data_IF_797871231580
#
_entry.id   IF_797871231580
#
_cell.length_a   1.000
_cell.length_b   1.000
_cell.length_c   1.000
_cell.angle_alpha   90.00
_cell.angle_beta   90.00
_cell.angle_gamma   90.00
#
_symmetry.space_group_name_H-M   'P 1'
#
loop_
_entity.id
_entity.type
_entity.pdbx_description
1 polymer ?
#
# COMPACT_ATOMS: atom_id res chain seq x y z
N UNK A 1 18.96 -9.11 11.61
CA UNK A 1 17.42 -9.32 11.07
C UNK A 1 16.96 -8.09 12.15
N UNK A 2 16.61 -6.79 11.73
CA UNK A 2 16.67 -5.86 12.78
C UNK A 2 15.26 -5.94 12.67
N UNK A 3 14.76 -5.89 13.99
CA UNK A 3 13.10 -5.24 14.08
C UNK A 3 12.89 -3.92 13.49
N UNK A 4 12.21 -3.99 12.35
CA UNK A 4 11.67 -2.66 12.23
C UNK A 4 10.40 -1.83 13.14
N UNK A 5 11.12 -0.86 13.66
CA UNK A 5 10.96 -0.35 14.37
C UNK A 5 9.26 -0.11 13.99
N UNK A 6 8.34 -0.32 15.00
CA UNK A 6 6.75 -0.38 15.27
C UNK A 6 6.26 1.41 15.16
N UNK A 7 7.10 2.53 14.83
CA UNK A 7 6.86 3.66 14.82
C UNK A 7 6.33 4.42 14.01
N UNK A 8 6.48 4.02 12.94
CA UNK A 8 6.34 5.13 11.40
C UNK A 8 5.13 4.10 10.96
N UNK A 9 3.83 4.64 10.86
CA UNK A 9 2.85 4.06 10.04
C UNK A 9 3.18 4.26 8.54
N UNK A 10 3.84 4.37 7.95
CA UNK A 10 3.94 4.92 6.21
C UNK A 10 5.56 4.00 6.32
N UNK A 11 5.67 3.02 5.10
CA UNK A 11 7.16 2.41 4.66
C UNK A 11 7.08 2.96 3.08
N UNK A 12 7.74 3.63 2.86
CA UNK A 12 8.30 3.68 1.79
C UNK A 12 9.43 3.18 1.26
N UNK A 13 9.33 2.63 -0.58
CA UNK A 13 10.29 2.13 -1.09
C UNK A 13 10.12 1.89 -2.59
N UNK A 14 11.23 1.31 -3.38
CA UNK A 14 10.83 1.38 -4.66
C UNK A 14 9.47 -0.03 -5.28
N UNK A 15 9.16 0.14 -6.15
CA UNK A 15 8.05 -0.38 -6.42
C UNK A 15 8.93 -1.74 -6.86
N UNK A 16 8.68 -2.90 -6.45
CA UNK A 16 8.66 -4.14 -6.58
C UNK A 16 7.33 -5.05 -6.74
N UNK A 17 7.88 -6.50 -7.40
CA UNK A 17 6.72 -7.64 -7.25
C UNK A 17 6.92 -8.20 -5.65
N UNK A 18 8.20 -7.89 -5.65
CA UNK A 18 8.29 -8.30 -3.80
C UNK A 18 8.15 -7.64 -2.63
N UNK A 19 7.91 -6.49 -2.87
CA UNK A 19 7.26 -5.23 -1.91
C UNK A 19 5.71 -5.75 -2.46
N UNK A 20 5.01 -5.92 -3.33
CA UNK A 20 4.08 -5.55 -3.41
C UNK A 20 3.47 -7.19 -3.11
N UNK A 21 4.05 -8.34 -3.25
CA UNK A 21 3.68 -9.58 -2.47
C UNK A 21 3.87 -9.45 -1.07
N UNK A 22 4.19 -8.34 -0.55
CA UNK A 22 4.70 -8.43 0.97
C UNK A 22 3.34 -7.58 1.86
N UNK A 23 3.27 -6.50 0.90
CA UNK A 23 1.89 -5.59 1.28
C UNK A 23 0.53 -5.96 0.82
N UNK A 24 0.80 -7.09 0.09
CA UNK A 24 -1.00 -7.31 -0.21
C UNK A 24 -0.74 -8.76 0.47
N UNK A 25 0.32 -9.81 1.11
CA UNK A 25 0.16 -11.07 1.94
C UNK A 25 -0.54 -10.55 3.20
N UNK A 26 -0.06 -9.63 4.02
CA UNK A 26 -0.50 -9.65 5.59
C UNK A 26 -1.89 -9.19 5.61
N UNK A 27 -2.83 -9.44 5.44
CA UNK A 27 -4.11 -9.54 5.59
C UNK A 27 -4.62 -11.10 5.85
N UNK A 28 -3.87 -12.29 6.28
CA UNK A 28 -4.66 -13.57 6.61
C UNK A 28 -5.33 -13.44 7.60
N UNK A 29 -6.88 -13.16 7.98
CA UNK A 29 -6.98 -13.67 9.34
C UNK A 29 -6.83 -15.19 9.75
N UNK A 30 -6.63 -14.96 10.79
CA UNK A 30 -6.18 -15.99 11.95
C UNK A 30 -7.46 -16.62 12.33
N UNK A 31 -7.67 -17.55 11.41
CA UNK A 31 -9.08 -18.40 11.19
C UNK A 31 -8.31 -19.66 10.65
N UNK A 32 -7.64 -20.67 11.14
CA UNK A 32 -7.48 -22.34 10.47
C UNK A 32 -9.17 -22.36 9.68
N UNK A 33 -10.02 -22.23 9.76
CA UNK A 33 -11.12 -22.68 9.22
C UNK A 33 -11.89 -21.81 8.10
N UNK A 34 -11.17 -21.17 8.19
CA UNK A 34 -11.67 -19.48 7.45
C UNK A 34 -11.12 -19.80 5.74
N UNK A 35 -12.27 -19.83 4.92
CA UNK A 35 -12.07 -20.24 3.75
C UNK A 35 -11.70 -18.70 2.66
N UNK A 36 -10.94 -17.58 3.61
CA UNK A 36 -10.73 -16.64 3.25
C UNK A 36 -9.72 -15.76 3.60
N UNK A 37 -8.59 -17.31 3.81
CA UNK A 37 -6.64 -17.24 4.27
C UNK A 37 -6.35 -17.01 2.71
N UNK A 38 -6.08 -16.19 1.99
CA UNK A 38 -5.38 -16.20 0.91
C UNK A 38 -3.51 -16.62 1.04
N UNK A 39 -3.53 -17.73 1.61
CA UNK A 39 -1.77 -17.94 1.59
C UNK A 39 -0.96 -17.10 1.06
N UNK A 40 0.37 -16.88 1.32
CA UNK A 40 1.20 -15.84 0.00
C UNK A 40 1.55 -16.43 -0.65
N UNK A 41 1.58 -17.77 -0.83
CA UNK A 41 2.15 -18.50 -2.24
C UNK A 41 0.57 -19.24 -2.70
N UNK A 42 -0.59 -18.18 -2.64
CA UNK A 42 -1.81 -18.84 -3.82
C UNK A 42 -1.89 -18.51 -5.07
N UNK A 43 -2.13 -19.17 -5.77
CA UNK A 43 -1.94 -19.13 -7.25
C UNK A 43 -3.04 -17.70 -8.18
N UNK A 44 -4.00 -17.51 -7.22
CA UNK A 44 -4.71 -16.03 -7.38
C UNK A 44 -4.47 -14.75 -6.72
N UNK A 45 -3.11 -14.95 -5.37
CA UNK A 45 -2.47 -14.10 -5.08
C UNK A 45 -1.69 -13.59 -6.07
N UNK A 46 -0.73 -15.08 -6.90
CA UNK A 46 0.48 -14.87 -8.06
C UNK A 46 -0.48 -13.97 -9.34
N UNK A 47 -1.56 -14.05 -9.74
CA UNK A 47 -2.35 -14.28 -10.88
C UNK A 47 -2.65 -12.07 -10.90
N UNK A 48 -2.70 -11.88 -9.34
CA UNK A 48 -3.18 -10.62 -9.12
C UNK A 48 -1.66 -9.64 -8.96
N UNK A 49 -1.35 -9.76 -8.22
CA UNK A 49 0.57 -9.59 -8.36
C UNK A 49 1.15 -9.39 -9.65
N UNK A 50 0.88 -10.19 -10.52
CA UNK A 50 1.01 -10.55 -12.36
C UNK A 50 0.73 -9.38 -13.10
N UNK A 51 -0.80 -9.29 -12.69
CA UNK A 51 -1.37 -8.01 -13.09
C UNK A 51 -1.05 -6.78 -12.87
N UNK A 52 -1.25 -6.40 -11.32
CA UNK A 52 -0.72 -5.29 -10.78
C UNK A 52 0.99 -5.10 -11.36
N UNK A 53 1.54 -5.71 -11.34
CA UNK A 53 3.42 -5.37 -11.90
C UNK A 53 2.95 -4.88 -13.43
N UNK A 54 2.28 -5.83 -14.33
CA UNK A 54 2.44 -5.39 -15.58
C UNK A 54 1.88 -4.28 -15.99
N UNK A 55 0.22 -3.99 -15.32
CA UNK A 55 -0.32 -2.85 -15.40
C UNK A 55 0.51 -1.37 -14.70
N UNK A 56 1.28 -1.54 -13.66
CA UNK A 56 2.04 -0.81 -12.78
C UNK A 56 3.43 -0.45 -13.66
N UNK A 57 3.90 -1.06 -13.93
CA UNK A 57 4.68 -1.02 -15.04
C UNK A 57 5.02 -1.02 -16.53
N UNK A 58 3.28 -0.42 -16.92
CA UNK A 58 3.13 -0.03 -17.85
C UNK A 58 3.75 1.38 -18.57
N UNK A 59 4.56 0.91 -19.77
CA UNK A 59 4.80 2.56 -20.54
C UNK A 59 4.28 3.76 -20.13
N UNK A 60 2.70 3.66 -19.90
CA UNK A 60 1.83 5.16 -19.43
C UNK A 60 2.02 4.90 -18.05
N UNK A 61 2.13 4.20 -17.30
CA UNK A 61 2.07 4.58 -15.84
C UNK A 61 3.48 4.80 -15.12
N UNK A 62 4.44 3.79 -15.45
CA UNK A 62 5.59 3.71 -15.11
C UNK A 62 6.08 4.09 -13.68
N UNK A 63 5.15 3.44 -12.85
CA UNK A 63 5.09 3.12 -11.55
C UNK A 63 6.91 2.92 -10.88
N UNK A 64 7.16 3.74 -10.28
CA UNK A 64 8.99 3.43 -9.84
C UNK A 64 8.86 2.81 -8.41
N UNK A 65 7.58 4.24 -7.32
CA UNK A 65 7.20 4.05 -5.97
C UNK A 65 6.35 3.57 -5.44
N UNK A 66 6.29 3.20 -3.97
CA UNK A 66 5.43 2.77 -3.08
C UNK A 66 5.37 2.69 -1.77
N UNK A 67 4.37 3.63 -1.39
CA UNK A 67 4.07 3.75 0.21
C UNK A 67 3.13 3.11 0.69
N UNK A 68 3.42 2.15 1.42
CA UNK A 68 2.41 1.36 2.38
C UNK A 68 2.08 2.11 3.63
N UNK A 69 0.43 2.22 3.90
CA UNK A 69 0.25 3.31 4.45
C UNK A 69 0.03 1.68 5.64
N UNK A 70 -0.14 2.07 6.91
CA UNK A 70 -0.74 1.10 7.89
C UNK A 70 -1.63 1.46 9.16
N UNK A 71 -2.78 0.86 9.16
CA UNK A 71 -3.76 1.48 9.96
C UNK A 71 -4.74 2.55 9.27
N UNK A 72 -4.89 1.97 8.07
CA UNK A 72 -5.74 3.03 7.32
C UNK A 72 -7.26 2.48 7.93
N UNK A 73 -8.22 3.25 8.03
CA UNK A 73 -9.46 3.42 8.70
C UNK A 73 -10.64 3.64 6.83
N UNK A 74 -10.61 2.40 6.56
CA UNK A 74 -11.91 2.55 4.98
C UNK A 74 -13.24 3.16 5.77
N UNK A 75 -13.74 4.11 5.51
CA UNK A 75 -15.52 4.42 6.19
C UNK A 75 -16.44 3.39 5.14
N UNK A 76 -16.10 3.85 4.04
CA UNK A 76 -17.03 2.59 3.12
C UNK A 76 -17.02 1.22 3.30
N UNK A 77 -16.05 0.61 4.00
CA UNK A 77 -15.62 -0.76 4.21
C UNK A 77 -16.46 -0.61 5.50
N UNK A 78 -16.32 0.01 6.42
CA UNK A 78 -17.54 -0.33 7.97
C UNK A 78 -18.37 -0.88 7.48
N UNK A 79 -19.51 0.46 6.59
CA UNK A 79 -20.71 0.34 6.42
C UNK A 79 -21.39 -0.83 5.49
N UNK A 80 -20.25 -1.49 4.48
CA UNK A 80 -20.62 -1.89 3.49
C UNK A 80 -20.41 -3.52 4.63
N UNK A 81 -19.85 -3.72 5.47
CA UNK A 81 -19.51 -4.99 5.64
C UNK A 81 -20.01 -5.25 7.36
N UNK A 82 -20.84 -4.33 7.96
CA UNK A 82 -21.44 -4.20 9.21
C UNK A 82 -22.09 -5.30 9.56
N UNK A 83 -22.85 -5.30 8.22
CA UNK A 83 -23.98 -6.81 8.28
C UNK A 83 -22.98 -8.60 8.31
N UNK A 84 -22.03 -8.21 7.32
CA UNK A 84 -21.44 -9.68 7.53
C UNK A 84 -20.54 -9.98 8.61
N UNK A 85 -19.68 -8.82 8.98
CA UNK A 85 -19.34 -9.61 10.77
C UNK A 85 -20.07 -9.19 11.70
N UNK A 86 -20.50 -8.49 11.59
CA UNK A 86 -21.83 -8.92 13.11
C UNK A 86 -22.52 -10.40 12.98
N UNK A 87 -22.56 -11.06 11.99
CA UNK A 87 -22.86 -12.53 11.89
C UNK A 87 -21.88 -13.58 12.10
N UNK A 88 -21.00 -13.23 11.82
CA UNK A 88 -19.51 -13.81 12.27
C UNK A 88 -19.15 -13.73 13.77
N UNK A 89 -18.73 -14.72 14.35
CA UNK A 89 -18.21 -14.88 15.54
C UNK A 89 -16.51 -15.14 15.55
N UNK A 90 -16.16 -13.93 14.65
CA UNK A 90 -15.01 -13.96 14.48
C UNK A 90 -14.02 -12.64 14.70
N UNK A 91 -12.72 -12.17 15.29
CA UNK A 91 -12.33 -11.15 15.52
C UNK A 91 -11.67 -10.74 14.14
N UNK A 92 -12.15 -9.77 13.33
CA UNK A 92 -11.37 -9.53 12.67
C UNK A 92 -10.80 -7.99 12.98
N UNK A 93 -9.64 -7.62 12.39
CA UNK A 93 -9.00 -6.48 12.11
C UNK A 93 -9.32 -5.48 11.66
N UNK A 94 -10.09 -4.38 12.47
CA UNK A 94 -10.75 -3.09 11.26
C UNK A 94 -9.81 -2.39 10.64
N UNK A 95 -8.41 -2.50 10.85
CA UNK A 95 -7.77 -1.49 10.28
C UNK A 95 -7.00 -2.14 8.85
N UNK A 96 -7.04 -1.18 8.35
CA UNK A 96 -6.93 -1.81 6.19
C UNK A 96 -5.52 -1.02 6.71
N UNK A 97 -4.58 -1.78 4.73
CA UNK A 97 -3.75 -0.78 4.60
C UNK A 97 -4.00 -0.31 3.59
N UNK A 98 -2.99 0.69 2.94
CA UNK A 98 -3.37 1.83 1.92
C UNK A 98 -2.00 1.56 1.05
N UNK A 99 -2.13 1.26 0.18
CA UNK A 99 -1.11 1.62 -1.10
C UNK A 99 -1.00 2.33 -2.40
N UNK A 100 -0.22 3.15 -1.93
CA UNK A 100 -0.27 4.66 -3.03
C UNK A 100 1.06 4.26 -3.62
N UNK A 101 1.03 4.77 -4.90
CA UNK A 101 2.05 4.23 -6.00
C UNK A 101 1.94 5.61 -6.60
N UNK A 102 3.50 5.66 -6.92
CA UNK A 102 4.28 6.87 -7.67
C UNK A 102 4.72 6.76 -8.99
N UNK A 103 4.85 7.57 -9.56
CA UNK A 103 5.66 7.66 -11.29
C UNK A 103 6.61 8.07 -10.80
N UNK A 104 8.11 8.04 -11.61
CA UNK A 104 9.52 8.17 -11.57
C UNK A 104 9.32 9.74 -10.93
N UNK A 105 9.80 10.49 -9.90
CA UNK A 105 10.40 11.60 -9.60
C UNK A 105 11.90 11.82 -10.22
N UNK A 106 12.59 11.10 -10.68
CA UNK A 106 13.81 11.90 -10.93
C UNK A 106 13.71 12.26 -12.59
N UNK A 107 13.95 13.42 -12.67
CA UNK A 107 14.63 14.04 -13.68
C UNK A 107 15.45 15.18 -13.38
N UNK A 108 15.29 16.08 -11.89
CA UNK A 108 15.79 16.95 -11.29
C UNK A 108 16.51 16.96 -10.21
N UNK A 109 16.76 15.69 -9.83
CA UNK A 109 16.53 15.19 -8.09
C UNK A 109 17.35 13.93 -7.89
N UNK A 110 18.86 13.80 -7.57
CA UNK A 110 19.33 12.60 -6.81
C UNK A 110 18.90 11.84 -5.99
N UNK A 111 18.32 12.58 -4.67
CA UNK A 111 17.82 12.29 -3.73
C UNK A 111 17.46 10.73 -3.66
N UNK A 112 17.34 9.84 -3.21
CA UNK A 112 16.14 8.73 -3.24
C UNK A 112 14.89 9.08 -2.57
N UNK A 113 13.83 8.54 -3.09
CA UNK A 113 12.39 8.86 -2.68
C UNK A 113 12.50 7.44 -1.37
N UNK A 114 12.39 8.28 -0.13
CA UNK A 114 12.13 7.66 1.37
C UNK A 114 11.35 7.97 2.39
N UNK A 115 11.01 7.90 3.65
CA UNK A 115 10.16 8.35 4.23
C UNK A 115 10.09 9.90 4.61
N UNK A 116 12.09 9.92 5.13
CA UNK A 116 11.97 11.33 5.37
C UNK A 116 11.84 12.44 4.41
N UNK A 117 12.35 11.67 3.04
CA UNK A 117 11.45 12.53 2.00
C UNK A 117 10.68 13.26 1.83
N UNK A 118 9.45 11.73 1.90
CA UNK A 118 7.93 12.16 1.97
C UNK A 118 7.31 12.66 3.06
N UNK A 119 7.96 12.65 4.12
CA UNK A 119 7.88 13.89 5.49
C UNK A 119 7.80 15.23 5.26
N UNK A 120 9.32 15.29 4.40
CA UNK A 120 9.58 16.72 3.91
C UNK A 120 8.89 16.99 2.81
N UNK A 121 7.98 16.99 2.13
CA UNK A 121 7.08 16.83 0.73
C UNK A 121 5.82 17.27 1.82
N UNK A 122 5.24 16.75 2.74
CA UNK A 122 4.01 16.79 3.59
C UNK A 122 4.33 17.50 4.81
N UNK A 123 5.16 18.23 4.80
CA UNK A 123 5.35 19.80 5.85
C UNK A 123 5.01 20.79 5.53
N UNK A 124 3.77 21.60 5.96
CA UNK A 124 3.39 22.88 5.68
C UNK A 124 4.90 23.68 5.01
N UNK A 125 5.66 23.61 4.77
CA UNK A 125 7.00 24.16 4.70
C UNK A 125 7.26 24.20 3.25
N UNK A 126 6.85 23.03 2.33
CA UNK A 126 7.27 23.06 1.11
C UNK A 126 6.91 23.87 0.07
N UNK A 127 7.72 24.13 -0.80
CA UNK A 127 7.20 25.14 -1.62
C UNK A 127 5.79 24.91 -2.28
N UNK A 128 5.05 25.41 -3.46
CA UNK A 128 3.57 25.14 -3.85
C UNK A 128 4.26 24.13 -4.93
N UNK A 129 5.19 24.48 -5.99
CA UNK A 129 5.68 23.93 -6.60
C UNK A 129 5.98 22.53 -6.73
N UNK A 130 7.18 21.86 -5.40
CA UNK A 130 7.20 21.27 -4.98
C UNK A 130 6.49 19.57 -5.00
N UNK A 131 5.19 20.20 -4.11
CA UNK A 131 4.03 19.33 -3.92
C UNK A 131 2.98 19.36 -5.12
N UNK A 132 3.76 20.17 -6.00
CA UNK A 132 2.21 20.06 -7.44
C UNK A 132 3.35 19.02 -8.39
N UNK A 133 4.69 19.17 -8.47
CA UNK A 133 5.17 18.03 -9.26
C UNK A 133 5.52 16.39 -8.10
N UNK A 134 5.37 16.40 -7.12
CA UNK A 134 4.43 15.14 -6.38
C UNK A 134 3.40 14.82 -6.62
N UNK A 135 2.44 15.89 -6.67
CA UNK A 135 0.92 15.22 -7.21
C UNK A 135 0.49 14.77 -8.62
N UNK A 136 1.79 15.31 -9.23
CA UNK A 136 1.70 15.19 -10.61
C UNK A 136 2.55 13.21 -11.00
N UNK A 137 3.02 13.04 -9.86
CA UNK A 137 3.33 11.66 -10.23
C UNK A 137 2.41 10.57 -9.54
N UNK A 138 1.23 11.12 -9.00
CA UNK A 138 0.65 9.56 -8.10
C UNK A 138 -0.39 9.64 -8.88
N UNK A 139 -0.11 7.58 -9.02
CA UNK A 139 -0.72 7.11 -10.02
C UNK A 139 -1.79 6.21 -9.47
N UNK A 140 -2.40 6.91 -7.58
CA UNK A 140 -3.79 6.09 -7.06
C UNK A 140 -3.11 5.30 -6.14
N UNK A 141 -4.44 4.69 -5.71
CA UNK A 141 -3.53 4.00 -4.23
C UNK A 141 -5.02 2.66 -4.49
N UNK A 142 -4.39 1.45 -3.80
CA UNK A 142 -5.24 0.38 -3.43
C UNK A 142 -5.64 0.64 -1.89
N UNK A 143 -6.74 -0.28 -1.45
CA UNK A 143 -6.96 -0.51 -0.65
C UNK A 143 -6.46 -2.17 0.24
N UNK A 144 -6.03 -2.60 0.66
CA UNK A 144 -5.84 -4.35 1.72
C UNK A 144 -7.00 -4.02 2.65
N UNK A 145 -7.63 -5.37 2.47
CA UNK A 145 -8.86 -4.99 3.52
C UNK A 145 -8.66 -6.30 4.40
N UNK A 146 -8.89 -6.56 5.90
CA UNK A 146 -8.63 -7.77 6.49
C UNK A 146 -9.21 -8.97 6.08
#
# INVERSE_FOLDING_TARGET
MHPKDQSSRLDVGEFSEERLREALSSLGVVSPDSAHFVAPNSPRLDSRIGFYKEYLSSRTLRAKWMVVEYGYTDGDYLDDYVGFYSRSHLDYPRKCKRIHFFADFQVDDPTPFDEEKLKSLLSERSASQRVKDFQDKYLGFIIVRP
#
